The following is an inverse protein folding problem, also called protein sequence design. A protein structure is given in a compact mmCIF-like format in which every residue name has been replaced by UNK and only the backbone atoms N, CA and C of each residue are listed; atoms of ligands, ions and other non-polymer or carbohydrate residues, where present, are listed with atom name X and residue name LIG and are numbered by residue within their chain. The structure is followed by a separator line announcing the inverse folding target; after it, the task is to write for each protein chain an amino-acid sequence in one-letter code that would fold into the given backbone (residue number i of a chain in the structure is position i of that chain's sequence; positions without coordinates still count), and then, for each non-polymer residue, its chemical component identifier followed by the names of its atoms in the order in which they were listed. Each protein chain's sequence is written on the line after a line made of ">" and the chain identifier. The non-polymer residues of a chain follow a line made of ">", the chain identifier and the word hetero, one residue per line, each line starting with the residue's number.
data_IF_237220684519
#
_entry.id   IF_237220684519
#
_cell.length_a   1.000
_cell.length_b   1.000
_cell.length_c   1.000
_cell.angle_alpha   90.00
_cell.angle_beta   90.00
_cell.angle_gamma   90.00
#
_symmetry.space_group_name_H-M   'P 1'
#
loop_
_entity.id
_entity.type
_entity.pdbx_description
1 polymer ?
#
# COMPACT_ATOMS: atom_id res chain seq x y z
N UNK A 1 6.17 -4.11 11.66
CA UNK A 1 5.28 -5.59 10.62
C UNK A 1 5.65 -6.67 10.76
N UNK A 2 4.64 -7.30 11.88
CA UNK A 2 4.74 -9.10 11.83
C UNK A 2 4.17 -9.57 10.43
N UNK A 3 5.43 -9.94 9.68
CA UNK A 3 4.61 -10.66 8.97
C UNK A 3 3.69 -11.98 9.05
N UNK A 4 2.82 -12.47 8.48
CA UNK A 4 1.57 -13.41 8.63
C UNK A 4 2.54 -14.89 7.82
N UNK A 5 3.66 -14.78 8.06
CA UNK A 5 4.47 -16.26 7.20
C UNK A 5 4.76 -17.23 8.06
N UNK A 6 4.10 -18.76 7.97
CA UNK A 6 4.50 -19.54 8.36
C UNK A 6 6.18 -20.00 9.00
N UNK A 7 6.24 -20.19 9.78
CA UNK A 7 7.00 -20.46 11.07
C UNK A 7 7.67 -18.99 11.36
N UNK A 8 6.90 -17.61 11.22
CA UNK A 8 7.11 -16.67 12.07
C UNK A 8 6.33 -16.85 13.79
N UNK A 9 6.87 -16.25 14.93
CA UNK A 9 5.94 -16.36 16.43
C UNK A 9 4.87 -16.50 15.97
N UNK A 10 3.98 -14.98 14.99
CA UNK A 10 2.92 -14.47 15.03
C UNK A 10 1.82 -15.14 14.37
N UNK A 11 2.43 -16.17 13.31
CA UNK A 11 1.33 -16.66 12.73
C UNK A 11 1.19 -17.74 13.42
N UNK A 12 2.08 -18.53 14.68
CA UNK A 12 1.87 -19.42 15.45
C UNK A 12 1.16 -18.73 16.47
N UNK A 13 1.12 -17.81 16.80
CA UNK A 13 0.04 -16.89 17.63
C UNK A 13 -1.62 -17.50 17.21
N UNK A 14 -1.57 -16.54 15.80
CA UNK A 14 -2.88 -16.11 14.96
C UNK A 14 -3.43 -17.60 14.89
N UNK A 15 -2.38 -18.83 14.52
CA UNK A 15 -2.93 -20.12 13.94
C UNK A 15 -3.40 -20.79 15.67
N UNK A 16 -2.93 -20.84 16.71
CA UNK A 16 -3.40 -21.31 18.39
C UNK A 16 -4.35 -20.71 18.47
N UNK A 17 -5.13 -19.53 18.03
CA UNK A 17 -6.08 -18.38 18.52
C UNK A 17 -6.93 -18.82 17.56
N UNK A 18 -7.01 -20.03 16.49
CA UNK A 18 -8.01 -20.17 15.47
C UNK A 18 -8.38 -19.01 15.40
N UNK A 19 -7.96 -17.62 14.53
CA UNK A 19 -8.22 -16.35 13.84
C UNK A 19 -7.45 -16.52 12.49
N UNK A 20 -6.73 -17.63 11.79
CA UNK A 20 -6.50 -17.76 10.26
C UNK A 20 -7.85 -18.56 9.62
N UNK A 21 -8.29 -17.61 8.71
CA UNK A 21 -9.05 -18.17 7.64
C UNK A 21 -8.72 -18.57 6.09
N UNK A 22 -7.19 -18.19 6.27
CA UNK A 22 -6.39 -18.38 4.77
C UNK A 22 -5.22 -19.12 5.18
N UNK A 23 -4.95 -20.16 4.39
CA UNK A 23 -3.53 -20.62 4.30
C UNK A 23 -2.91 -20.72 3.20
N UNK A 24 -3.91 -19.97 1.95
CA UNK A 24 -2.83 -20.21 0.83
C UNK A 24 -1.87 -19.34 0.61
N UNK A 25 -0.68 -19.66 0.57
CA UNK A 25 0.55 -18.82 0.75
C UNK A 25 0.83 -17.60 -0.62
N UNK A 26 -0.29 -18.04 -1.94
CA UNK A 26 -0.94 -16.59 -2.79
C UNK A 26 -1.04 -15.35 -2.28
N UNK A 27 -1.84 -15.76 -1.13
CA UNK A 27 -2.53 -14.38 -0.60
C UNK A 27 -1.44 -13.37 0.13
N UNK A 28 -0.54 -14.41 0.75
CA UNK A 28 0.27 -13.71 1.58
C UNK A 28 1.34 -12.49 1.80
N UNK A 29 1.38 -11.92 0.35
CA UNK A 29 1.59 -10.67 -0.48
C UNK A 29 1.54 -9.41 0.14
N UNK A 30 0.59 -9.26 1.52
CA UNK A 30 0.20 -7.60 2.03
C UNK A 30 -1.18 -7.46 1.62
N UNK A 31 -1.75 -7.37 0.45
CA UNK A 31 -2.49 -6.54 0.20
C UNK A 31 -3.91 -7.87 0.45
N UNK A 32 -3.77 -9.01 1.01
CA UNK A 32 -5.15 -9.79 1.68
C UNK A 32 -5.31 -9.75 3.00
N UNK A 33 -6.11 -9.74 3.73
CA UNK A 33 -6.23 -10.00 5.06
C UNK A 33 -6.40 -11.83 5.15
N UNK A 34 -5.58 -12.33 5.95
CA UNK A 34 -5.13 -13.36 6.00
C UNK A 34 -6.17 -14.42 7.44
N UNK A 35 -6.30 -13.88 8.02
CA UNK A 35 -6.10 -13.66 9.36
C UNK A 35 -7.58 -12.75 10.21
N UNK A 36 -8.31 -13.04 11.01
CA UNK A 36 -9.08 -11.49 11.73
C UNK A 36 -8.33 -11.21 13.10
N UNK A 37 -8.58 -10.14 13.10
CA UNK A 37 -7.35 -9.08 13.92
C UNK A 37 -8.96 -9.00 15.38
N UNK A 38 -8.56 -9.17 16.38
CA UNK A 38 -8.96 -9.04 17.35
C UNK A 38 -9.97 -7.79 17.95
N UNK A 39 -9.34 -6.46 17.67
CA UNK A 39 -9.85 -5.62 18.14
C UNK A 39 -10.90 -4.79 16.93
N UNK A 40 -11.22 -5.15 15.77
CA UNK A 40 -11.18 -4.32 14.58
C UNK A 40 -11.85 -5.46 13.69
N UNK A 41 -12.99 -4.73 12.67
CA UNK A 41 -13.89 -5.84 12.23
C UNK A 41 -12.52 -5.86 10.89
N UNK A 42 -12.76 -6.93 9.80
CA UNK A 42 -12.54 -6.87 8.90
C UNK A 42 -12.46 -5.39 8.17
N UNK A 43 -14.19 -5.36 7.93
CA UNK A 43 -14.62 -4.17 6.68
C UNK A 43 -13.93 -2.73 7.58
N UNK A 44 -13.77 -2.79 9.15
CA UNK A 44 -13.02 -1.29 9.23
C UNK A 44 -11.52 -1.37 9.01
N UNK A 45 -10.87 -2.67 8.95
CA UNK A 45 -9.40 -2.67 8.25
C UNK A 45 -9.67 -1.97 6.48
N UNK A 46 -10.38 -2.67 6.05
CA UNK A 46 -10.78 -2.19 4.67
C UNK A 46 -10.77 -0.54 4.48
N UNK A 47 -11.93 -0.49 5.39
CA UNK A 47 -12.49 0.99 4.96
C UNK A 47 -10.51 1.74 5.09
N UNK A 48 -10.53 1.61 6.38
CA UNK A 48 -9.07 2.30 6.98
C UNK A 48 -8.16 2.40 5.69
N UNK A 49 -7.62 1.00 4.89
CA UNK A 49 -7.04 0.80 3.88
C UNK A 49 -7.56 1.85 2.50
N UNK A 50 -8.54 1.82 2.43
CA UNK A 50 -9.22 2.46 1.40
C UNK A 50 -8.82 4.26 1.41
N UNK A 51 -8.90 4.56 3.26
CA UNK A 51 -8.85 6.04 3.38
C UNK A 51 -7.42 6.47 3.23
N UNK A 52 -6.71 5.61 3.90
CA UNK A 52 -4.90 5.36 3.74
C UNK A 52 -4.61 6.00 2.36
N UNK A 53 -5.18 4.92 1.37
CA UNK A 53 -4.32 4.63 0.21
C UNK A 53 -5.07 5.87 -0.43
N UNK A 54 -6.45 6.56 -0.70
CA UNK A 54 -7.18 7.57 -1.01
C UNK A 54 -5.95 8.94 -0.68
N UNK A 55 -5.46 9.07 0.57
CA UNK A 55 -5.10 9.96 0.98
C UNK A 55 -3.43 9.87 0.41
N UNK A 56 -2.65 8.98 0.65
CA UNK A 56 -1.20 9.06 0.53
C UNK A 56 -1.46 8.82 -1.37
N UNK A 57 -2.16 8.73 -2.38
CA UNK A 57 -2.25 8.46 -3.68
C UNK A 57 -3.16 10.18 -4.30
N UNK A 58 -3.90 11.01 -2.78
CA UNK A 58 -4.19 11.96 -3.51
C UNK A 58 -2.68 13.20 -3.83
N UNK A 59 -3.54 13.78 -4.80
CA UNK A 59 -2.60 14.85 -5.79
C UNK A 59 -1.85 15.79 -4.63
N UNK A 60 -2.43 16.50 -3.73
CA UNK A 60 -2.00 17.40 -2.77
C UNK A 60 -0.98 16.27 -1.76
N UNK A 61 -0.74 14.87 -1.48
CA UNK A 61 0.55 14.33 -0.60
C UNK A 61 1.11 14.12 -1.48
N UNK A 62 1.15 13.83 -3.04
CA UNK A 62 2.32 13.76 -4.22
C UNK A 62 2.92 14.86 -4.34
N UNK A 63 2.31 16.13 -4.68
CA UNK A 63 2.80 17.59 -4.81
C UNK A 63 3.99 17.95 -3.63
N UNK A 64 3.28 17.48 -2.33
CA UNK A 64 4.22 17.80 -1.12
C UNK A 64 5.73 16.76 -1.25
N UNK A 65 5.04 15.64 -1.59
CA UNK A 65 6.78 15.23 -1.74
C UNK A 65 7.74 15.04 -2.67
N UNK A 66 6.96 15.58 -3.97
CA UNK A 66 7.68 16.25 -5.18
C UNK A 66 8.36 17.31 -4.90
N UNK A 67 7.91 18.03 -4.54
CA UNK A 67 8.37 19.48 -3.83
C UNK A 67 9.92 19.17 -2.85
N UNK A 68 9.48 18.31 -1.81
CA UNK A 68 10.72 18.21 -0.84
C UNK A 68 11.69 17.14 -1.83
N UNK A 69 11.63 16.51 -2.87
CA UNK A 69 12.83 15.89 -3.14
C UNK A 69 13.54 16.83 -4.56
N UNK A 70 12.54 17.77 -4.84
CA UNK A 70 13.10 18.82 -5.77
C UNK A 70 14.02 19.70 -4.80
N UNK A 71 13.17 20.52 -3.57
CA UNK A 71 14.15 21.08 -3.22
C UNK A 71 14.91 20.92 -2.20
N UNK A 72 15.27 19.26 -1.91
CA UNK A 72 16.69 18.73 -1.72
C UNK A 72 17.55 18.69 -2.50
N UNK A 73 17.32 18.39 -3.73
CA UNK A 73 17.93 18.18 -5.35
C UNK A 73 18.41 19.39 -6.41
N UNK A 74 17.59 20.24 -5.77
CA UNK A 74 17.56 21.53 -6.66
C UNK A 74 19.17 22.35 -6.00
N UNK A 75 19.94 22.26 -4.83
CA UNK A 75 21.58 22.50 -4.43
C UNK A 75 21.75 22.34 -5.92
N UNK A 76 22.19 22.28 -6.70
CA UNK A 76 23.28 22.03 -8.25
C UNK A 76 22.34 22.37 -9.56
N UNK A 77 22.77 23.40 -10.18
CA UNK A 77 22.66 24.33 -11.24
C UNK A 77 22.31 23.38 -12.72
N UNK A 78 21.55 22.59 -12.88
CA UNK A 78 21.39 21.32 -13.97
C UNK A 78 19.56 21.53 -14.16
N UNK A 79 19.19 22.43 -14.62
CA UNK A 79 18.07 22.67 -15.44
C UNK A 79 17.40 21.77 -16.39
N UNK A 80 18.47 21.17 -16.67
CA UNK A 80 17.96 19.99 -17.74
C UNK A 80 17.56 18.43 -16.89
N UNK A 81 18.14 18.36 -15.65
CA UNK A 81 17.74 17.02 -14.88
C UNK A 81 16.80 16.96 -14.40
N UNK A 82 16.65 18.55 -13.92
CA UNK A 82 15.20 19.21 -13.23
C UNK A 82 14.10 18.89 -14.06
N UNK A 83 13.97 19.02 -15.36
CA UNK A 83 13.26 19.27 -16.49
C UNK A 83 12.62 17.67 -16.68
N UNK A 84 14.19 16.69 -16.74
CA UNK A 84 13.48 15.38 -17.60
C UNK A 84 13.37 14.72 -16.20
N UNK A 85 13.61 14.65 -14.71
CA UNK A 85 13.47 14.24 -13.70
C UNK A 85 12.07 14.69 -13.33
N UNK A 86 11.03 16.08 -13.67
CA UNK A 86 9.79 16.11 -13.59
C UNK A 86 9.16 15.77 -14.63
N UNK A 87 9.81 15.62 -15.83
CA UNK A 87 8.47 14.66 -16.98
C UNK A 87 8.83 13.03 -16.24
N UNK A 88 9.77 12.62 -15.67
CA UNK A 88 9.87 11.02 -15.82
C UNK A 88 9.07 10.60 -14.21
N UNK A 89 9.06 11.80 -13.22
CA UNK A 89 8.08 11.44 -12.36
C UNK A 89 6.82 11.97 -12.35
N UNK A 90 6.29 12.96 -12.99
CA UNK A 90 5.02 12.87 -13.63
C UNK A 90 4.56 11.64 -14.18
N UNK A 91 5.12 11.08 -15.22
CA UNK A 91 5.14 9.62 -16.36
C UNK A 91 4.80 8.74 -15.27
N UNK A 92 5.96 8.51 -14.04
CA UNK A 92 5.88 7.20 -13.31
C UNK A 92 4.40 7.45 -12.16
N UNK A 93 4.19 9.14 -11.81
CA UNK A 93 2.68 9.41 -11.22
C UNK A 93 1.62 9.02 -11.52
N UNK A 94 1.51 9.18 -12.87
CA UNK A 94 0.53 9.18 -14.06
C UNK A 94 0.47 7.60 -14.06
N UNK A 95 1.54 6.68 -14.35
CA UNK A 95 1.59 5.35 -14.20
C UNK A 95 0.72 4.85 -12.93
N UNK A 96 1.54 5.00 -12.34
CA UNK A 96 0.65 4.66 -10.47
C UNK A 96 -0.28 4.84 -10.07
N UNK A 97 -0.60 5.85 -10.83
CA UNK A 97 -2.05 6.97 -10.54
C UNK A 97 -3.71 5.87 -11.07
N UNK A 98 -2.80 5.23 -12.54
CA UNK A 98 -3.95 4.25 -12.76
C UNK A 98 -3.85 3.45 -12.62
N UNK A 99 -2.36 2.67 -12.21
CA UNK A 99 -1.95 1.16 -11.75
C UNK A 99 -2.90 0.84 -10.41
N UNK A 100 -2.83 1.62 -9.46
CA UNK A 100 -3.25 1.44 -8.14
C UNK A 100 -4.50 2.01 -8.32
N UNK A 101 -5.65 2.97 -9.37
CA UNK A 101 -6.89 3.17 -9.32
C UNK A 101 -7.20 1.72 -9.86
N UNK A 102 -6.75 0.88 -10.89
CA UNK A 102 -7.18 -0.62 -11.41
C UNK A 102 -7.05 -1.54 -10.37
N UNK A 103 -5.88 -1.16 -9.54
CA UNK A 103 -5.37 -2.37 -8.03
C UNK A 103 -6.40 -2.73 -7.18
N UNK A 104 -6.52 -1.42 -7.18
CA UNK A 104 -7.71 -1.05 -5.58
C UNK A 104 -8.92 -1.17 -5.80
N UNK A 105 -9.48 -1.17 -7.45
CA UNK A 105 -10.65 -2.08 -7.55
C UNK A 105 -10.79 -3.30 -7.77
N UNK A 106 -9.45 -4.10 -7.81
CA UNK A 106 -9.72 -6.06 -7.92
C UNK A 106 -9.34 -5.87 -6.14
N UNK A 107 -11.19 -6.12 -5.60
CA UNK A 107 -10.84 -6.30 -4.46
C UNK A 107 -10.66 -7.16 -3.99
N UNK A 108 -9.71 -7.59 -3.05
CA UNK A 108 -9.25 -8.96 -2.15
C UNK A 108 -10.70 -8.79 -1.21
N UNK A 109 -11.83 -8.98 -1.75
CA UNK A 109 -13.14 -9.17 -0.73
C UNK A 109 -12.38 -10.05 0.10
N UNK A 110 -13.40 -10.10 2.06
CA UNK A 110 -13.23 -11.80 2.81
C UNK A 110 -13.96 -11.81 1.62
N UNK A 111 -13.41 -13.67 1.69
CA UNK A 111 -14.07 -14.81 1.46
C UNK A 111 -15.25 -15.08 2.34
N UNK A 112 -16.08 -14.38 1.93
CA UNK A 112 -17.32 -14.55 2.79
C UNK A 112 -18.54 -15.73 1.93
N UNK A 113 -18.16 -16.52 2.46
CA UNK A 113 -19.47 -17.72 2.04
C UNK A 113 -19.04 -18.58 0.82
#
# INVERSE_FOLDING_TARGET
>A
MSLYIPGTPFYEQVESEGRLFDRNLSHYEGDHLVFKPKRVTPDEVFEAFGRINKYFYSWKSILKRWWRFISTMSAGRNLFKWIFNSLLISFILFKLSIFQRDHAQKKVYPISA
#
